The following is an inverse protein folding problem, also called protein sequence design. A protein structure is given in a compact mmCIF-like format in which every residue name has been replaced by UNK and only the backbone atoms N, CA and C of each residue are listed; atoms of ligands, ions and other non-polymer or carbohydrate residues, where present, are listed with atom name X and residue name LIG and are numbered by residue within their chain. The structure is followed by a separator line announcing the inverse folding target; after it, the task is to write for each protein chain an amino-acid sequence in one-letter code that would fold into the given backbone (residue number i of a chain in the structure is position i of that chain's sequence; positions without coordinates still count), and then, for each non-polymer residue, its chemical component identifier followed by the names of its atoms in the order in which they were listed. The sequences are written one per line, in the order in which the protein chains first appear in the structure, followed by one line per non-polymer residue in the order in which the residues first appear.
data_IF_721156543770
#
_entry.id   IF_721156543770
#
_cell.length_a   1.000
_cell.length_b   1.000
_cell.length_c   1.000
_cell.angle_alpha   90.00
_cell.angle_beta   90.00
_cell.angle_gamma   90.00
#
_symmetry.space_group_name_H-M   'P 1'
#
loop_
_entity.id
_entity.type
_entity.pdbx_description
1 polymer ?
#
# COMPACT_ATOMS: atom_id res chain seq x y z
N UNK A 1 66.57 27.61 4.35
CA UNK A 1 66.10 26.60 5.36
C UNK A 1 65.05 25.97 5.12
N UNK A 2 64.40 26.99 4.98
CA UNK A 2 62.66 26.78 4.61
C UNK A 2 62.47 25.70 3.69
N UNK A 3 63.05 25.47 2.32
CA UNK A 3 63.02 24.67 1.18
C UNK A 3 63.32 23.53 1.79
N UNK A 4 64.57 22.99 2.49
CA UNK A 4 64.86 21.44 3.28
C UNK A 4 63.71 21.06 3.93
N UNK A 5 63.05 21.90 5.20
CA UNK A 5 62.02 21.62 5.77
C UNK A 5 60.67 21.07 4.98
N UNK A 6 60.38 21.88 3.79
CA UNK A 6 59.13 21.46 3.05
C UNK A 6 59.45 20.15 2.54
N UNK A 7 60.92 19.47 1.97
CA UNK A 7 61.17 18.72 1.43
C UNK A 7 60.96 17.56 2.08
N UNK A 8 61.45 17.44 3.62
CA UNK A 8 61.23 16.54 4.35
C UNK A 8 60.21 16.33 4.64
N UNK A 9 58.92 17.01 5.23
CA UNK A 9 57.52 17.12 5.22
C UNK A 9 57.05 16.48 4.07
N UNK A 10 57.16 16.40 3.11
CA UNK A 10 56.78 15.69 2.29
C UNK A 10 57.01 14.49 1.94
N UNK A 11 58.37 14.05 1.94
CA UNK A 11 58.90 12.84 1.98
C UNK A 11 58.24 11.85 3.66
N UNK A 12 58.03 12.56 4.63
CA UNK A 12 56.92 11.98 5.50
C UNK A 12 55.70 11.73 5.42
N UNK A 13 54.97 12.92 4.20
CA UNK A 13 54.03 12.76 4.32
C UNK A 13 53.30 11.51 2.95
N UNK A 14 54.52 10.89 2.39
CA UNK A 14 54.31 9.97 1.09
C UNK A 14 54.32 8.52 2.27
N UNK A 15 55.77 8.14 3.43
CA UNK A 15 55.34 6.96 3.96
C UNK A 15 54.09 6.55 4.67
N UNK A 16 53.10 7.82 5.36
CA UNK A 16 52.04 7.47 5.85
C UNK A 16 51.06 7.13 4.73
N UNK A 17 51.05 7.53 3.29
CA UNK A 17 50.07 6.97 2.21
C UNK A 17 50.34 5.26 2.18
N UNK A 18 51.27 4.63 2.49
CA UNK A 18 52.30 3.23 2.05
C UNK A 18 51.65 2.03 2.82
N UNK A 19 50.81 2.44 4.16
CA UNK A 19 50.10 1.76 5.12
C UNK A 19 48.95 0.87 4.40
N UNK A 20 48.47 0.78 3.23
CA UNK A 20 47.45 0.26 2.54
C UNK A 20 47.97 -1.24 2.47
N UNK A 21 48.33 -2.09 3.53
CA UNK A 21 48.67 -3.30 2.94
C UNK A 21 47.12 -4.15 3.57
N UNK A 22 46.96 -4.39 2.34
CA UNK A 22 45.38 -5.53 2.35
C UNK A 22 45.96 -6.70 3.15
N UNK A 23 45.60 -7.00 4.33
CA UNK A 23 45.76 -8.28 4.60
C UNK A 23 45.21 -9.86 4.26
N UNK A 24 45.49 -9.83 2.97
CA UNK A 24 45.05 -11.33 2.72
C UNK A 24 44.85 -12.52 3.45
N UNK A 25 43.63 -12.17 3.92
CA UNK A 25 42.69 -13.36 5.26
C UNK A 25 42.87 -14.57 4.17
N UNK A 26 43.74 -15.52 3.98
CA UNK A 26 43.79 -17.01 3.14
C UNK A 26 42.57 -17.60 4.12
N UNK A 27 40.91 -17.36 3.80
CA UNK A 27 40.55 -18.05 3.95
C UNK A 27 40.60 -19.61 3.50
N UNK A 28 40.53 -20.49 4.38
CA UNK A 28 41.01 -21.99 3.99
C UNK A 28 38.95 -22.28 3.75
N UNK A 29 38.74 -22.30 2.52
CA UNK A 29 37.68 -22.97 2.10
C UNK A 29 37.33 -24.26 2.13
N UNK A 30 36.33 -24.78 3.18
CA UNK A 30 35.92 -25.94 3.11
C UNK A 30 34.69 -26.17 2.18
N UNK A 31 34.32 -27.66 2.03
CA UNK A 31 32.96 -27.05 0.60
C UNK A 31 31.78 -26.79 1.20
N UNK A 32 31.77 -27.06 3.17
CA UNK A 32 31.02 -26.46 3.94
C UNK A 32 30.82 -25.16 4.27
N UNK A 33 32.13 -24.71 4.42
CA UNK A 33 32.06 -22.68 4.25
C UNK A 33 32.07 -22.29 3.29
N UNK A 34 31.61 -22.75 1.97
CA UNK A 34 31.30 -22.62 0.58
C UNK A 34 29.87 -22.54 0.35
N UNK A 35 29.78 -23.42 1.07
CA UNK A 35 27.46 -23.47 1.16
C UNK A 35 27.37 -22.79 1.99
N UNK A 36 27.58 -22.69 2.88
CA UNK A 36 27.24 -21.67 3.52
C UNK A 36 27.50 -20.10 3.68
N UNK A 37 28.03 -20.06 3.23
CA UNK A 37 28.57 -18.58 2.32
C UNK A 37 27.40 -17.90 1.42
N UNK A 38 27.39 -19.45 0.19
CA UNK A 38 27.06 -19.43 -0.46
C UNK A 38 25.23 -19.09 -0.35
N UNK A 39 24.44 -19.88 0.48
CA UNK A 39 23.08 -19.48 1.09
C UNK A 39 23.20 -18.12 1.51
N UNK A 40 24.14 -17.66 2.43
CA UNK A 40 24.17 -16.95 3.26
C UNK A 40 24.40 -15.12 2.23
N UNK A 41 25.21 -15.38 1.71
CA UNK A 41 25.25 -14.45 0.51
C UNK A 41 24.64 -14.13 -0.44
N UNK A 42 23.79 -14.92 -1.03
CA UNK A 42 22.87 -15.47 -2.40
C UNK A 42 22.09 -14.43 -2.29
N UNK A 43 22.18 -13.65 -3.54
CA UNK A 43 20.77 -12.49 -3.65
C UNK A 43 19.51 -13.41 -3.75
N UNK A 44 19.88 -14.67 -4.45
CA UNK A 44 18.58 -15.26 -4.71
C UNK A 44 18.02 -16.27 -3.80
N UNK A 45 18.55 -16.73 -2.60
CA UNK A 45 18.29 -16.96 -1.61
C UNK A 45 17.56 -15.37 -0.67
N UNK A 46 17.94 -14.57 -0.59
CA UNK A 46 17.30 -13.69 0.16
C UNK A 46 16.21 -13.10 -0.49
N UNK A 47 16.28 -12.99 -1.86
CA UNK A 47 15.11 -12.92 -2.82
C UNK A 47 14.08 -13.40 -2.82
N UNK A 48 13.99 -15.35 -2.45
CA UNK A 48 13.06 -15.88 -1.90
C UNK A 48 12.48 -16.00 -0.90
N UNK A 49 13.51 -15.54 0.70
CA UNK A 49 13.08 -15.38 1.93
C UNK A 49 11.65 -14.20 1.68
N UNK A 50 12.37 -12.90 0.84
CA UNK A 50 11.25 -11.53 1.12
C UNK A 50 10.26 -12.01 0.22
N UNK A 51 10.22 -12.72 -0.33
CA UNK A 51 9.26 -12.92 -1.31
C UNK A 51 8.07 -14.19 -0.47
N UNK A 52 8.61 -14.94 0.36
CA UNK A 52 8.38 -15.95 0.97
C UNK A 52 6.77 -14.86 2.30
N UNK A 53 8.02 -13.63 2.55
CA UNK A 53 6.65 -12.89 3.64
C UNK A 53 5.71 -11.92 2.78
N UNK A 54 6.31 -11.45 1.15
CA UNK A 54 5.55 -11.17 0.51
C UNK A 54 3.88 -11.71 0.49
N UNK A 55 4.31 -12.85 -0.14
CA UNK A 55 2.71 -14.13 -0.39
C UNK A 55 1.95 -14.24 0.69
N UNK A 56 3.15 -14.45 2.22
CA UNK A 56 2.27 -14.91 3.29
C UNK A 56 1.34 -13.39 3.45
N UNK A 57 1.71 -11.94 3.55
CA UNK A 57 0.86 -10.67 3.48
C UNK A 57 0.32 -10.94 2.33
N UNK A 58 0.33 -11.11 1.10
CA UNK A 58 -0.96 -11.20 0.14
C UNK A 58 -2.03 -12.52 0.54
N UNK A 59 -1.68 -13.48 1.29
CA UNK A 59 -2.62 -14.08 1.57
C UNK A 59 -3.28 -13.85 2.70
N UNK A 60 -2.90 -13.67 3.69
CA UNK A 60 -3.69 -12.68 4.86
C UNK A 60 -4.29 -11.57 4.18
N UNK A 61 -4.13 -10.37 3.64
CA UNK A 61 -5.11 -9.50 2.86
C UNK A 61 -5.96 -9.97 2.10
N UNK A 62 -5.65 -11.08 1.57
CA UNK A 62 -7.24 -12.10 0.84
C UNK A 62 -8.02 -12.43 1.67
N UNK A 63 -7.50 -12.89 2.79
CA UNK A 63 -8.53 -13.31 3.67
C UNK A 63 -9.51 -12.15 4.32
N UNK A 64 -8.51 -11.25 4.50
CA UNK A 64 -9.38 -9.92 4.93
C UNK A 64 -10.31 -9.60 4.01
N UNK A 65 -10.37 -9.57 2.76
CA UNK A 65 -11.36 -9.01 1.68
C UNK A 65 -12.52 -9.78 2.29
N UNK A 66 -12.93 -11.20 2.80
CA UNK A 66 -13.79 -11.54 3.21
C UNK A 66 -14.95 -11.26 4.57
N UNK A 67 -13.97 -10.68 5.25
CA UNK A 67 -14.20 -9.83 6.82
C UNK A 67 -15.00 -8.68 6.68
N UNK A 68 -16.04 -8.52 6.96
CA UNK A 68 -16.70 -7.40 7.68
C UNK A 68 -15.78 -6.18 7.44
N UNK A 69 -16.15 -5.20 7.04
CA UNK A 69 -15.33 -3.51 6.82
C UNK A 69 -16.11 -2.82 7.19
N UNK A 70 -15.12 -2.05 8.06
CA UNK A 70 -15.98 -0.61 8.73
C UNK A 70 -15.08 0.76 7.82
N UNK A 71 -15.58 1.61 6.95
CA UNK A 71 -14.44 2.34 6.58
C UNK A 71 -15.84 3.58 6.83
N UNK A 72 -14.48 4.92 7.02
CA UNK A 72 -15.33 6.35 7.49
C UNK A 72 -14.88 6.59 6.31
N UNK A 73 -15.53 7.56 5.72
CA UNK A 73 -15.03 8.56 4.78
C UNK A 73 -16.01 9.85 4.31
N UNK A 74 -15.54 10.82 3.76
CA UNK A 74 -15.90 11.99 3.88
C UNK A 74 -15.42 13.12 3.62
N UNK A 75 -15.86 14.04 2.96
CA UNK A 75 -15.21 15.20 2.36
C UNK A 75 -15.28 16.46 3.97
N UNK A 76 -13.87 16.91 4.27
CA UNK A 76 -14.18 17.80 5.14
C UNK A 76 -13.32 19.35 4.67
N UNK A 77 -13.39 19.98 5.48
CA UNK A 77 -14.92 21.22 4.16
C UNK A 77 -14.39 21.23 2.80
N UNK A 78 -15.20 21.15 2.14
CA UNK A 78 -14.86 21.69 0.88
C UNK A 78 -16.10 22.93 0.98
N UNK A 79 -15.35 24.25 0.82
CA UNK A 79 -15.31 25.05 0.51
C UNK A 79 -15.25 25.66 -1.36
N UNK A 80 -16.42 26.10 -1.78
CA UNK A 80 -16.78 26.36 -3.78
C UNK A 80 -17.14 27.74 -3.39
N UNK A 81 -16.51 28.49 -4.29
CA UNK A 81 -17.27 30.08 -4.94
C UNK A 81 -16.80 29.80 -6.14
N UNK A 82 -18.36 30.32 -6.65
CA UNK A 82 -18.42 30.11 -8.24
C UNK A 82 -19.66 30.79 -8.70
N UNK A 83 -19.58 31.53 -9.62
CA UNK A 83 -20.65 31.61 -11.08
C UNK A 83 -21.35 31.00 -11.42
N UNK A 84 -22.21 30.41 -11.08
CA UNK A 84 -23.25 29.33 -11.79
C UNK A 84 -24.37 30.18 -12.37
N UNK A 85 -24.94 29.33 -14.44
CA UNK A 85 -25.71 29.93 -14.77
C UNK A 85 -27.01 29.07 -14.37
N UNK A 86 -27.98 30.06 -14.26
CA UNK A 86 -28.93 29.77 -13.92
C UNK A 86 -30.17 29.80 -15.27
N UNK A 87 -31.09 29.40 -15.30
CA UNK A 87 -32.22 29.35 -16.81
C UNK A 87 -33.14 29.98 -15.65
N UNK A 88 -33.96 31.09 -15.81
CA UNK A 88 -34.94 31.97 -15.48
C UNK A 88 -36.15 31.43 -15.84
N UNK A 89 -37.20 31.22 -15.57
CA UNK A 89 -38.75 30.46 -16.13
C UNK A 89 -38.84 31.56 -17.64
N UNK A 90 -38.30 32.41 -17.88
CA UNK A 90 -38.81 33.10 -19.15
C UNK A 90 -37.88 32.33 -20.31
N UNK A 91 -37.09 31.51 -19.57
CA UNK A 91 -36.08 31.59 -20.95
C UNK A 91 -34.51 31.47 -20.88
N UNK A 92 -33.86 32.98 -19.89
CA UNK A 92 -33.36 33.78 -20.22
C UNK A 92 -32.06 33.07 -19.70
N UNK A 93 -30.54 33.36 -18.98
CA UNK A 93 -29.84 32.77 -18.62
C UNK A 93 -29.06 34.23 -17.66
N UNK A 94 -29.09 33.76 -15.93
CA UNK A 94 -28.51 34.49 -15.60
C UNK A 94 -27.39 33.69 -14.43
N UNK A 95 -26.31 34.71 -14.03
CA UNK A 95 -25.51 33.95 -13.49
C UNK A 95 -25.42 34.70 -11.95
N UNK A 96 -25.54 33.85 -11.65
CA UNK A 96 -25.84 33.83 -9.95
C UNK A 96 -24.46 33.41 -8.78
N UNK A 97 -24.09 33.85 -8.41
CA UNK A 97 -23.02 33.90 -7.44
C UNK A 97 -23.48 32.41 -5.84
N UNK A 98 -23.00 31.59 -6.21
CA UNK A 98 -22.63 30.47 -5.18
C UNK A 98 -21.36 30.16 -4.08
N UNK A 99 -21.81 30.71 -2.93
CA UNK A 99 -20.59 30.53 -1.92
C UNK A 99 -21.09 29.48 -0.73
N UNK A 100 -20.48 28.48 -0.92
CA UNK A 100 -20.77 27.55 -0.31
C UNK A 100 -19.86 26.75 0.47
N UNK A 101 -20.38 25.97 2.28
CA UNK A 101 -18.87 25.03 2.10
C UNK A 101 -19.82 23.69 2.48
N UNK A 102 -19.48 22.59 2.01
CA UNK A 102 -20.19 21.36 2.00
C UNK A 102 -18.94 20.90 2.98
N UNK A 103 -19.45 19.89 4.02
CA UNK A 103 -18.76 18.69 4.75
C UNK A 103 -19.69 17.47 4.34
N UNK A 104 -19.36 16.59 4.06
CA UNK A 104 -19.83 14.90 4.67
C UNK A 104 -18.81 13.90 5.10
N UNK A 105 -20.14 12.80 5.98
CA UNK A 105 -19.38 11.93 6.36
C UNK A 105 -20.48 10.65 5.80
N UNK A 106 -19.84 9.49 5.92
CA UNK A 106 -20.09 8.22 5.19
C UNK A 106 -19.74 7.31 6.25
N UNK A 107 -20.51 6.57 6.70
CA UNK A 107 -19.55 5.26 7.78
C UNK A 107 -20.54 4.33 6.91
N UNK A 108 -19.77 2.84 6.31
CA UNK A 108 -20.41 1.93 5.76
C UNK A 108 -19.42 1.21 6.46
N UNK A 109 -20.62 -0.34 6.85
CA UNK A 109 -20.23 -1.74 6.87
C UNK A 109 -20.08 -2.24 5.95
N UNK A 110 -19.11 -2.95 5.30
CA UNK A 110 -19.44 -3.90 4.30
C UNK A 110 -18.84 -5.43 3.99
N UNK A 111 -19.22 -5.86 3.85
CA UNK A 111 -19.05 -7.45 3.46
C UNK A 111 -19.29 -8.33 2.35
N UNK A 112 -18.27 -8.96 1.77
CA UNK A 112 -18.30 -9.91 0.47
C UNK A 112 -18.44 -11.31 1.04
N UNK A 113 -20.01 -11.83 0.68
CA UNK A 113 -19.72 -13.41 0.90
C UNK A 113 -19.18 -13.98 -0.23
N UNK A 114 -18.03 -14.91 0.40
CA UNK A 114 -17.68 -15.32 -1.49
C UNK A 114 -18.68 -16.52 -1.59
N UNK A 115 -19.47 -17.16 -1.14
CA UNK A 115 -20.57 -18.40 -1.42
C UNK A 115 -21.21 -18.21 -2.35
N UNK A 116 -21.87 -16.88 -2.45
CA UNK A 116 -22.51 -16.47 -3.78
C UNK A 116 -22.36 -15.36 -4.44
N UNK A 117 -20.88 -14.45 -4.07
CA UNK A 117 -20.52 -13.52 -4.75
C UNK A 117 -21.24 -12.33 -4.42
N UNK A 118 -22.18 -12.55 -3.34
CA UNK A 118 -23.06 -11.32 -2.72
C UNK A 118 -22.41 -10.25 -2.00
N UNK A 119 -22.76 -9.27 -2.55
CA UNK A 119 -21.76 -7.74 -1.27
C UNK A 119 -23.10 -7.31 -0.71
N UNK A 120 -22.88 -7.36 0.89
CA UNK A 120 -23.79 -6.69 1.47
C UNK A 120 -23.17 -5.64 2.41
N UNK A 121 -23.79 -4.70 2.51
CA UNK A 121 -23.88 -3.43 2.84
C UNK A 121 -24.90 -2.47 3.90
N UNK A 122 -24.31 -1.98 5.09
CA UNK A 122 -25.07 -1.17 5.57
C UNK A 122 -23.91 0.41 6.08
N UNK A 123 -24.89 1.58 5.48
CA UNK A 123 -24.29 2.65 5.74
C UNK A 123 -25.31 3.90 6.36
N UNK A 124 -24.40 5.26 6.75
CA UNK A 124 -24.80 6.01 7.40
C UNK A 124 -24.29 7.09 6.69
N UNK A 125 -25.23 8.38 6.19
CA UNK A 125 -24.59 9.24 5.24
C UNK A 125 -24.95 10.84 6.02
N UNK A 126 -24.23 11.48 6.23
CA UNK A 126 -24.55 12.88 6.97
C UNK A 126 -23.70 13.49 5.78
N UNK A 127 -24.75 14.91 5.25
CA UNK A 127 -24.09 15.56 4.44
C UNK A 127 -24.35 17.26 5.38
N UNK A 128 -23.88 18.24 5.64
CA UNK A 128 -24.10 19.77 6.13
C UNK A 128 -23.40 20.56 4.70
N UNK A 129 -24.62 21.22 4.56
CA UNK A 129 -23.83 22.06 3.36
C UNK A 129 -24.72 23.95 4.10
N UNK A 130 -23.69 24.21 4.18
CA UNK A 130 -23.83 26.14 4.45
C UNK A 130 -23.35 26.96 3.07
N UNK A 131 -24.52 27.71 3.42
CA UNK A 131 -24.79 28.67 2.14
C UNK A 131 -23.80 30.07 3.04
N UNK A 132 -23.16 30.93 2.82
CA UNK A 132 -22.96 32.29 2.88
C UNK A 132 -23.30 33.11 2.86
N UNK A 133 -24.41 32.95 1.43
CA UNK A 133 -25.10 34.10 0.32
C UNK A 133 -26.36 34.66 0.99
N UNK A 134 -26.92 33.25 1.48
CA UNK A 134 -28.12 33.34 2.01
C UNK A 134 -28.36 32.80 3.37
N UNK A 135 -27.16 32.70 4.10
CA UNK A 135 -26.91 32.60 5.53
C UNK A 135 -27.37 31.46 6.14
N UNK A 136 -27.92 30.15 5.49
CA UNK A 136 -28.21 29.06 6.06
C UNK A 136 -27.49 27.99 5.73
N UNK A 137 -27.83 27.21 7.24
CA UNK A 137 -27.23 25.98 7.25
C UNK A 137 -28.03 24.74 7.09
N UNK A 138 -27.86 24.01 6.03
CA UNK A 138 -28.37 22.60 5.98
C UNK A 138 -28.38 21.48 6.20
N UNK A 139 -28.64 20.37 6.95
CA UNK A 139 -28.30 19.13 7.21
C UNK A 139 -29.01 18.27 6.64
N UNK A 140 -28.55 17.19 5.96
CA UNK A 140 -29.34 15.87 4.83
C UNK A 140 -28.60 15.16 4.96
N UNK A 141 -29.15 14.06 4.98
CA UNK A 141 -28.66 12.13 5.37
C UNK A 141 -29.71 11.10 5.37
N UNK A 142 -28.99 10.33 5.36
CA UNK A 142 -29.91 9.21 5.98
C UNK A 142 -29.17 8.24 6.72
N UNK A 143 -30.01 8.73 7.94
CA UNK A 143 -29.17 7.93 9.54
C UNK A 143 -28.97 6.13 9.28
N UNK A 144 -29.48 5.73 8.35
CA UNK A 144 -29.46 4.41 8.46
C UNK A 144 -29.70 3.79 6.75
N UNK A 145 -29.12 3.27 6.15
CA UNK A 145 -29.81 1.87 5.10
C UNK A 145 -28.90 0.84 4.58
N UNK A 146 -28.95 0.13 4.24
CA UNK A 146 -28.91 -1.03 4.42
C UNK A 146 -29.07 -1.84 2.29
N UNK A 147 -28.19 -2.35 1.96
CA UNK A 147 -28.30 -2.55 0.70
C UNK A 147 -27.29 -4.31 0.28
N UNK A 148 -27.49 -5.00 -0.60
CA UNK A 148 -26.60 -6.21 -1.35
C UNK A 148 -27.00 -5.97 -2.71
N UNK A 149 -25.85 -6.46 -3.24
CA UNK A 149 -25.94 -6.53 -4.80
C UNK A 149 -24.86 -7.96 -4.60
N UNK A 150 -26.00 -8.79 -6.13
CA UNK A 150 -25.23 -10.27 -6.13
C UNK A 150 -25.22 -10.24 -7.97
N UNK A 151 -24.53 -10.62 -8.36
CA UNK A 151 -24.26 -11.05 -9.51
C UNK A 151 -24.82 -12.05 -10.11
N UNK A 152 -25.74 -12.31 -10.97
CA UNK A 152 -26.63 -13.13 -11.36
C UNK A 152 -26.07 -13.60 -12.84
N UNK A 153 -25.37 -13.34 -13.58
CA UNK A 153 -24.87 -13.50 -14.81
C UNK A 153 -23.25 -12.92 -14.84
N UNK A 154 -22.04 -13.75 -15.09
CA UNK A 154 -20.77 -13.18 -15.25
C UNK A 154 -19.54 -14.29 -14.67
N UNK A 155 -18.91 -13.21 -14.07
CA UNK A 155 -17.57 -14.00 -13.48
C UNK A 155 -17.83 -14.69 -12.51
N UNK A 156 -17.59 -15.65 -12.50
CA UNK A 156 -17.40 -16.73 -11.23
C UNK A 156 -16.51 -16.74 -10.67
N UNK A 157 -16.78 -15.58 -9.48
CA UNK A 157 -15.98 -15.08 -7.96
C UNK A 157 -15.36 -15.87 -7.36
N UNK A 158 -16.32 -17.25 -7.13
CA UNK A 158 -16.12 -18.70 -6.25
C UNK A 158 -14.84 -19.25 -6.47
N UNK A 159 -15.00 -19.34 -7.94
CA UNK A 159 -14.30 -20.29 -8.78
C UNK A 159 -12.57 -19.46 -8.61
N UNK A 160 -12.57 -17.88 -8.76
CA UNK A 160 -11.58 -17.51 -8.71
C UNK A 160 -11.11 -17.32 -7.81
N UNK A 161 -11.55 -17.18 -6.22
CA UNK A 161 -11.23 -17.22 -4.57
C UNK A 161 -10.51 -18.07 -4.61
N UNK A 162 -11.23 -19.25 -4.69
CA UNK A 162 -10.18 -20.58 -4.82
C UNK A 162 -9.07 -20.84 -5.16
N UNK A 163 -9.45 -20.47 -6.63
CA UNK A 163 -7.45 -20.92 -7.27
C UNK A 163 -6.85 -20.14 -6.93
N UNK A 164 -7.36 -18.28 -6.46
CA UNK A 164 -5.98 -18.03 -5.76
C UNK A 164 -5.75 -17.68 -4.27
N UNK A 165 -6.66 -18.46 -3.50
CA UNK A 165 -6.47 -19.42 -2.26
C UNK A 165 -5.12 -20.33 -2.61
N UNK A 166 -5.51 -21.06 -3.44
CA UNK A 166 -4.83 -22.69 -3.97
C UNK A 166 -3.67 -21.58 -4.32
N UNK A 167 -3.67 -20.92 -4.97
CA UNK A 167 -2.13 -20.46 -5.79
C UNK A 167 -1.30 -19.63 -4.48
N UNK A 168 -1.55 -18.57 -3.37
CA UNK A 168 -1.01 -18.53 -2.68
C UNK A 168 -0.62 -19.34 -1.23
N UNK A 169 -1.30 -20.30 -1.35
CA UNK A 169 -0.74 -21.13 -0.15
C UNK A 169 0.42 -22.48 -1.07
N UNK A 170 0.03 -22.78 -2.06
CA UNK A 170 1.04 -23.53 -2.71
C UNK A 170 2.59 -22.76 -3.15
N UNK A 171 2.57 -21.39 -3.55
CA UNK A 171 3.80 -20.31 -3.55
C UNK A 171 4.46 -20.32 -2.08
N UNK A 172 3.53 -20.25 -0.96
CA UNK A 172 4.48 -20.01 0.21
C UNK A 172 4.91 -21.04 0.87
N UNK A 173 4.73 -22.05 0.39
CA UNK A 173 4.80 -23.62 0.70
C UNK A 173 5.95 -23.88 -0.44
N UNK A 174 6.48 -23.71 -1.42
CA UNK A 174 6.99 -24.08 -2.20
C UNK A 174 8.45 -22.91 -1.83
N UNK A 175 7.95 -21.57 -1.42
CA UNK A 175 9.18 -20.55 -0.84
C UNK A 175 9.80 -21.20 0.38
N UNK A 176 9.16 -21.83 1.54
CA UNK A 176 9.54 -22.06 2.39
C UNK A 176 10.28 -23.53 2.05
N UNK A 177 10.20 -24.36 1.20
CA UNK A 177 10.54 -25.98 0.75
C UNK A 177 12.27 -25.51 0.16
N UNK A 178 12.30 -24.50 -0.57
CA UNK A 178 12.83 -23.91 -1.34
C UNK A 178 14.01 -23.45 -0.08
N UNK A 179 13.26 -22.43 1.18
CA UNK A 179 14.76 -21.71 1.95
C UNK A 179 15.39 -23.24 2.35
N UNK A 180 14.37 -24.21 3.16
CA UNK A 180 14.67 -25.27 4.07
C UNK A 180 15.82 -26.04 3.09
N UNK A 181 15.30 -26.09 2.02
CA UNK A 181 16.76 -27.15 0.83
C UNK A 181 17.82 -26.64 1.01
N UNK A 182 18.01 -25.01 1.00
CA UNK A 182 19.60 -24.46 0.97
C UNK A 182 20.12 -24.77 2.82
N UNK A 183 19.30 -24.86 3.28
CA UNK A 183 19.63 -24.93 4.68
C UNK A 183 19.96 -26.32 5.30
N UNK A 184 19.73 -27.66 3.93
CA UNK A 184 20.29 -29.08 4.62
C UNK A 184 21.13 -29.71 3.51
N UNK A 185 21.65 -28.67 2.59
CA UNK A 185 22.82 -28.89 2.32
C UNK A 185 24.17 -28.12 2.77
#
# INVERSE_FOLDING_TARGET
MIKHFLIALLFVFQEILCFGQEQNIKVSLSLKNVLDLAVKQSSSVKYTQNNNVNYYWRWKNFQTTFRPQLTLSGDLPNYARAWTSVIQPDGSISFQKTDQLNASANLALSQAIPITGTYIYAASYLLRNQDYIKGSTNFSGSPFYFGFTQPLFGYNWMKWAKKNRASYIRRSTESVFAVNRGNIA
#
